data_IF_217371380606
#
_entry.id   IF_217371380606
#
_cell.length_a   1.000
_cell.length_b   1.000
_cell.length_c   1.000
_cell.angle_alpha   90.00
_cell.angle_beta   90.00
_cell.angle_gamma   90.00
#
_symmetry.space_group_name_H-M   'P 1'
#
loop_
_entity.id
_entity.type
_entity.pdbx_description
1 polymer ?
#
# COMPACT_ATOMS: atom_id res chain seq x y z
N UNK A 1 93.03 -11.79 -27.20
CA UNK A 1 91.58 -12.29 -27.37
C UNK A 1 91.43 -13.61 -26.52
N UNK A 2 91.68 -13.12 -25.65
CA UNK A 2 91.96 -14.85 -23.93
C UNK A 2 91.58 -14.01 -22.41
N UNK A 3 90.16 -13.90 -21.90
CA UNK A 3 90.18 -13.64 -20.60
C UNK A 3 88.86 -12.78 -20.14
N UNK A 4 87.93 -14.13 -19.83
CA UNK A 4 86.66 -13.01 -19.75
C UNK A 4 86.03 -14.55 -19.19
N UNK A 5 86.08 -15.73 -19.14
CA UNK A 5 85.84 -16.74 -18.48
C UNK A 5 86.22 -17.42 -16.87
N UNK A 6 85.56 -16.90 -16.18
CA UNK A 6 86.26 -17.26 -15.15
C UNK A 6 85.72 -16.34 -13.46
N UNK A 7 84.10 -16.10 -14.16
CA UNK A 7 83.43 -15.56 -12.45
C UNK A 7 82.12 -16.15 -12.72
N UNK A 8 81.77 -17.20 -12.84
CA UNK A 8 80.36 -17.00 -13.10
C UNK A 8 80.52 -18.74 -12.61
N UNK A 9 80.69 -19.11 -11.41
CA UNK A 9 80.42 -20.79 -10.82
C UNK A 9 80.87 -20.34 -9.21
N UNK A 10 80.41 -19.34 -8.20
CA UNK A 10 80.32 -19.30 -6.98
C UNK A 10 79.13 -18.64 -6.24
N UNK A 11 78.01 -18.13 -7.29
CA UNK A 11 76.86 -17.57 -6.89
C UNK A 11 75.37 -18.44 -7.08
N UNK A 12 75.33 -20.13 -7.60
CA UNK A 12 74.54 -20.79 -7.48
C UNK A 12 73.88 -21.48 -6.30
N UNK A 13 74.69 -21.51 -4.95
CA UNK A 13 74.91 -22.27 -3.96
C UNK A 13 74.00 -21.90 -2.64
N UNK A 14 73.73 -20.71 -2.82
CA UNK A 14 73.04 -19.99 -1.93
C UNK A 14 71.51 -19.39 -1.88
N UNK A 15 70.96 -20.17 -2.87
CA UNK A 15 69.89 -20.20 -3.36
C UNK A 15 68.50 -21.27 -2.61
N UNK A 16 68.83 -22.41 -2.08
CA UNK A 16 68.48 -23.51 -1.65
C UNK A 16 67.81 -23.80 -0.31
N UNK A 17 67.69 -22.60 0.55
CA UNK A 17 67.22 -22.79 1.84
C UNK A 17 65.96 -21.54 2.47
N UNK A 18 65.28 -20.46 1.36
CA UNK A 18 64.14 -19.93 1.80
C UNK A 18 63.02 -20.19 1.45
N UNK A 19 62.36 -21.66 1.18
CA UNK A 19 60.97 -22.54 0.79
C UNK A 19 61.03 -23.11 2.33
N UNK A 20 60.65 -22.00 3.32
CA UNK A 20 60.05 -22.50 4.47
C UNK A 20 58.58 -22.16 5.08
N UNK A 21 57.29 -22.32 4.57
CA UNK A 21 56.37 -22.55 5.59
C UNK A 21 55.87 -20.95 5.25
N UNK A 22 55.33 -20.49 4.35
CA UNK A 22 53.85 -19.60 4.23
C UNK A 22 52.68 -19.71 3.79
N UNK A 23 52.80 -21.79 4.16
CA UNK A 23 51.17 -21.49 4.26
C UNK A 23 50.68 -21.59 5.65
N UNK A 24 50.04 -19.94 6.42
CA UNK A 24 49.76 -20.06 7.23
C UNK A 24 48.80 -19.08 7.07
N UNK A 25 47.65 -18.74 7.39
CA UNK A 25 46.59 -17.92 7.38
C UNK A 25 46.34 -17.10 6.20
N UNK A 26 45.37 -17.41 5.06
CA UNK A 26 44.42 -16.63 4.85
C UNK A 26 43.18 -17.08 5.33
N UNK A 27 42.85 -16.29 6.45
CA UNK A 27 41.72 -16.44 7.17
C UNK A 27 40.80 -16.20 5.83
N UNK A 28 39.69 -17.12 5.64
CA UNK A 28 38.72 -16.92 4.86
C UNK A 28 37.69 -16.02 5.38
N UNK A 29 37.67 -14.43 4.99
CA UNK A 29 37.32 -13.74 5.64
C UNK A 29 35.58 -14.40 4.83
N UNK A 30 35.09 -15.38 5.63
CA UNK A 30 33.71 -15.56 5.44
C UNK A 30 32.75 -14.48 5.88
N UNK A 31 32.58 -13.78 4.84
CA UNK A 31 31.70 -12.23 5.06
C UNK A 31 29.85 -13.47 5.73
N UNK A 32 29.88 -13.17 6.94
CA UNK A 32 28.64 -14.29 7.93
C UNK A 32 27.51 -14.08 6.55
N UNK A 33 27.16 -15.17 6.42
CA UNK A 33 26.06 -15.40 5.29
C UNK A 33 24.90 -15.11 6.46
N UNK A 34 23.98 -13.80 5.71
CA UNK A 34 23.20 -12.97 6.52
C UNK A 34 22.16 -14.55 6.20
N UNK A 35 21.24 -15.11 7.38
CA UNK A 35 20.61 -15.64 7.31
C UNK A 35 18.91 -15.19 7.08
N UNK A 36 18.08 -15.17 6.29
CA UNK A 36 17.16 -14.49 5.85
C UNK A 36 16.17 -15.42 6.81
N UNK A 37 15.38 -14.09 7.18
CA UNK A 37 14.38 -14.80 7.98
C UNK A 37 13.22 -14.42 8.06
N UNK A 38 11.64 -14.68 8.33
CA UNK A 38 10.45 -14.00 7.66
C UNK A 38 10.27 -12.25 8.18
N UNK A 39 10.78 -12.26 9.34
CA UNK A 39 11.03 -10.75 9.10
C UNK A 39 11.75 -10.06 8.43
N UNK A 40 12.84 -10.47 7.64
CA UNK A 40 13.86 -9.84 6.83
C UNK A 40 13.58 -10.11 5.50
N UNK A 41 12.49 -11.40 5.34
CA UNK A 41 12.61 -11.48 3.62
C UNK A 41 12.29 -10.87 2.68
N UNK A 42 10.88 -10.11 2.99
CA UNK A 42 11.08 -9.08 2.03
C UNK A 42 11.99 -7.94 1.62
N UNK A 43 12.73 -7.60 2.53
CA UNK A 43 14.25 -6.57 2.87
C UNK A 43 15.16 -7.26 1.82
N UNK A 44 15.48 -8.02 2.16
CA UNK A 44 15.79 -9.73 0.95
C UNK A 44 15.52 -9.29 0.02
N UNK A 45 14.34 -9.75 -0.36
CA UNK A 45 14.26 -9.99 -1.87
C UNK A 45 13.97 -9.02 -2.59
N UNK A 46 13.36 -7.56 -2.08
CA UNK A 46 13.56 -6.27 -2.92
C UNK A 46 15.48 -5.95 -3.28
N UNK A 47 15.90 -6.38 -2.49
CA UNK A 47 17.95 -6.08 -2.95
C UNK A 47 18.07 -7.47 -3.74
N UNK A 48 17.35 -8.35 -4.00
CA UNK A 48 17.96 -9.57 -5.01
C UNK A 48 18.31 -8.75 -6.34
N UNK A 49 19.02 -8.54 -7.11
CA UNK A 49 19.47 -8.45 -8.31
C UNK A 49 18.98 -9.31 -9.39
N UNK A 50 18.30 -8.47 -10.15
CA UNK A 50 18.27 -9.12 -11.39
C UNK A 50 18.11 -8.29 -12.65
N UNK A 51 18.64 -8.64 -13.61
CA UNK A 51 18.71 -8.11 -15.05
C UNK A 51 17.63 -7.98 -15.79
N UNK A 52 16.32 -7.84 -15.10
CA UNK A 52 15.12 -8.07 -15.97
C UNK A 52 14.87 -6.67 -16.13
N UNK A 53 15.12 -5.78 -15.69
CA UNK A 53 14.54 -4.16 -15.29
C UNK A 53 14.70 -3.42 -16.60
N UNK A 54 13.56 -2.88 -17.14
CA UNK A 54 13.84 -2.21 -18.27
C UNK A 54 12.30 -1.45 -18.76
N UNK A 55 12.61 -0.65 -19.20
CA UNK A 55 11.23 0.08 -19.90
C UNK A 55 11.34 0.45 -21.14
N UNK A 56 10.20 0.89 -21.90
CA UNK A 56 10.10 0.50 -23.61
C UNK A 56 8.85 1.66 -23.76
N UNK A 57 8.89 3.00 -24.14
CA UNK A 57 8.23 3.91 -24.32
C UNK A 57 7.08 3.28 -25.80
N UNK A 58 5.87 3.14 -25.46
CA UNK A 58 4.73 2.13 -26.60
C UNK A 58 3.99 3.22 -27.34
N UNK A 59 3.89 4.05 -26.58
CA UNK A 59 2.52 5.70 -27.11
C UNK A 59 2.76 5.86 -26.15
N UNK A 60 1.98 7.60 -26.99
CA UNK A 60 2.06 9.03 -26.61
C UNK A 60 0.92 9.59 -26.83
N UNK A 61 -0.26 10.41 -26.12
CA UNK A 61 -1.60 10.96 -26.54
C UNK A 61 -1.91 11.84 -25.39
N UNK A 62 -2.63 12.46 -25.87
CA UNK A 62 -3.53 13.28 -25.09
C UNK A 62 -4.72 13.38 -24.39
N UNK A 63 -5.28 13.69 -22.78
CA UNK A 63 -6.24 13.31 -22.20
C UNK A 63 -6.24 15.03 -21.68
N UNK A 64 -6.95 15.46 -22.42
CA UNK A 64 -7.03 17.15 -22.37
C UNK A 64 -5.88 17.71 -22.72
N UNK A 65 -6.01 18.32 -21.46
CA UNK A 65 -4.35 19.22 -21.05
C UNK A 65 -3.39 18.47 -20.58
N UNK A 66 -3.37 17.36 -20.58
CA UNK A 66 -2.20 16.52 -20.31
C UNK A 66 -1.66 15.09 -21.14
N UNK A 67 -0.74 15.29 -21.21
CA UNK A 67 0.16 14.28 -21.58
C UNK A 67 0.31 12.88 -21.15
N UNK A 68 0.20 11.89 -21.97
CA UNK A 68 0.15 10.40 -21.50
C UNK A 68 0.95 9.68 -21.65
N UNK A 69 2.04 9.19 -21.39
CA UNK A 69 3.30 8.36 -21.86
C UNK A 69 2.75 6.74 -21.51
N UNK A 70 2.53 5.52 -22.40
CA UNK A 70 2.62 4.57 -21.83
C UNK A 70 3.71 3.62 -22.47
N UNK A 71 4.55 3.05 -21.16
CA UNK A 71 5.62 2.34 -21.04
C UNK A 71 4.84 1.23 -20.65
N UNK A 72 5.89 -0.01 -21.80
CA UNK A 72 5.87 -1.05 -21.53
C UNK A 72 7.28 -1.52 -19.91
N UNK A 73 6.41 -2.00 -18.82
CA UNK A 73 7.48 -1.71 -17.60
C UNK A 73 7.96 -3.20 -17.75
N UNK A 74 9.15 -3.83 -18.10
CA UNK A 74 9.76 -5.08 -17.43
C UNK A 74 10.10 -5.00 -15.60
N UNK A 75 9.45 -4.87 -14.85
CA UNK A 75 9.53 -4.89 -13.29
C UNK A 75 10.58 -5.66 -12.66
N UNK A 76 10.75 -7.05 -12.99
CA UNK A 76 12.12 -8.58 -12.65
C UNK A 76 11.69 -9.49 -12.84
N UNK A 77 12.25 -10.54 -13.00
CA UNK A 77 12.53 -11.88 -12.87
C UNK A 77 11.41 -12.52 -11.64
N UNK A 78 10.66 -12.93 -11.08
CA UNK A 78 9.65 -13.71 -9.93
C UNK A 78 10.05 -15.38 -11.13
N UNK A 79 10.67 -16.18 -9.31
CA UNK A 79 10.79 -17.74 -10.33
C UNK A 79 10.96 -17.87 -12.01
N UNK A 80 9.79 -18.35 -12.86
CA UNK A 80 10.48 -18.59 -14.27
C UNK A 80 9.39 -17.56 -14.95
N UNK A 81 8.71 -16.85 -14.16
CA UNK A 81 7.94 -15.32 -14.93
C UNK A 81 8.63 -14.86 -14.78
N UNK A 82 8.80 -13.53 -15.98
CA UNK A 82 9.23 -11.96 -16.41
C UNK A 82 7.89 -11.18 -16.02
N UNK A 83 8.09 -10.76 -15.44
CA UNK A 83 7.03 -8.92 -15.08
C UNK A 83 6.94 -8.33 -15.73
N UNK A 84 5.51 -7.74 -16.64
CA UNK A 84 5.85 -7.18 -17.57
C UNK A 84 4.20 -6.01 -16.98
N UNK A 85 4.47 -5.10 -17.09
CA UNK A 85 3.10 -3.85 -16.90
C UNK A 85 3.22 -2.66 -17.72
N UNK A 86 1.78 -2.64 -17.82
CA UNK A 86 1.71 -1.25 -18.86
C UNK A 86 1.53 -0.20 -17.58
N UNK A 87 2.47 0.84 -17.58
CA UNK A 87 2.60 1.61 -17.12
C UNK A 87 2.70 3.51 -17.71
N UNK A 88 1.41 3.70 -17.02
CA UNK A 88 0.56 5.37 -17.74
C UNK A 88 1.52 6.58 -17.25
N UNK A 89 2.20 7.21 -17.81
CA UNK A 89 2.86 8.36 -17.00
C UNK A 89 2.12 9.79 -17.37
N UNK A 90 1.12 10.39 -16.65
CA UNK A 90 0.40 11.11 -16.89
C UNK A 90 1.20 12.94 -16.36
N UNK A 91 1.40 13.57 -17.74
CA UNK A 91 2.00 14.76 -17.46
C UNK A 91 0.99 16.53 -17.46
N UNK A 92 0.85 16.85 -16.78
CA UNK A 92 0.21 17.99 -16.94
C UNK A 92 1.33 18.92 -17.95
N UNK A 93 0.49 19.87 -18.71
CA UNK A 93 1.22 21.34 -19.09
C UNK A 93 2.16 22.29 -18.17
N UNK A 94 2.02 22.22 -16.86
CA UNK A 94 2.91 22.31 -15.91
C UNK A 94 2.80 21.65 -14.98
N UNK A 95 4.30 21.19 -15.00
CA UNK A 95 4.72 20.58 -13.87
C UNK A 95 5.22 21.28 -12.80
N UNK A 96 4.96 21.71 -11.49
CA UNK A 96 5.70 22.60 -10.67
C UNK A 96 6.07 21.60 -9.12
N UNK A 97 5.93 20.22 -8.94
CA UNK A 97 6.47 20.04 -8.44
C UNK A 97 7.54 18.36 -9.11
N UNK A 98 8.62 17.90 -7.89
CA UNK A 98 9.45 16.93 -7.86
C UNK A 98 9.00 15.75 -7.24
N UNK A 99 7.44 15.60 -6.54
CA UNK A 99 7.17 14.87 -6.30
C UNK A 99 5.92 13.86 -7.19
N UNK A 100 5.53 12.57 -7.28
CA UNK A 100 4.75 12.13 -8.09
C UNK A 100 3.72 11.13 -7.32
N UNK A 101 2.49 11.00 -7.71
CA UNK A 101 1.46 10.25 -7.67
C UNK A 101 1.91 8.58 -8.32
N UNK A 102 1.89 7.57 -7.50
CA UNK A 102 1.89 6.30 -8.10
C UNK A 102 0.84 5.88 -7.66
N UNK A 103 -0.46 5.30 -8.71
CA UNK A 103 -1.32 4.44 -8.35
C UNK A 103 -1.40 3.29 -9.15
N UNK A 104 -1.40 2.33 -7.95
CA UNK A 104 -1.53 0.74 -8.51
C UNK A 104 -2.31 0.06 -8.26
N UNK A 105 -2.52 -0.56 -9.50
CA UNK A 105 -3.91 -1.14 -9.74
C UNK A 105 -4.19 -2.87 -10.86
N UNK A 106 -5.00 -3.10 -10.85
CA UNK A 106 -4.88 -4.95 -11.58
C UNK A 106 -5.12 -4.72 -13.34
N UNK A 107 -5.08 -5.59 -13.33
CA UNK A 107 -5.33 -6.15 -14.91
C UNK A 107 -4.74 -7.38 -15.01
N UNK A 108 -4.69 -7.86 -16.70
CA UNK A 108 -4.61 -9.23 -17.17
C UNK A 108 -3.45 -8.98 -17.87
N UNK A 109 -2.52 -10.27 -18.65
CA UNK A 109 -1.94 -10.81 -19.80
C UNK A 109 -2.52 -11.44 -20.77
N UNK A 110 -2.65 -10.73 -21.75
CA UNK A 110 -2.76 -11.75 -23.09
C UNK A 110 -1.40 -11.96 -23.85
N UNK A 111 -1.51 -13.59 -24.49
CA UNK A 111 -0.27 -14.18 -24.91
C UNK A 111 1.36 -13.42 -23.90
N UNK A 112 1.57 -13.14 -22.62
CA UNK A 112 2.35 -13.06 -22.01
C UNK A 112 2.29 -11.37 -22.12
N UNK A 113 1.91 -10.54 -22.89
CA UNK A 113 1.82 -9.32 -22.70
C UNK A 113 1.06 -8.06 -21.51
N UNK A 114 1.15 -7.06 -21.49
CA UNK A 114 -0.19 -6.30 -20.81
C UNK A 114 -0.97 -6.44 -21.58
N UNK A 115 -2.36 -6.68 -21.11
CA UNK A 115 -3.38 -6.48 -22.44
C UNK A 115 -3.71 -4.55 -22.24
N UNK A 116 -2.93 -4.05 -22.83
CA UNK A 116 -3.07 -2.24 -23.08
C UNK A 116 -4.55 -1.64 -22.92
N UNK A 117 -4.62 -1.31 -21.95
CA UNK A 117 -6.20 -0.15 -21.88
C UNK A 117 -6.26 0.63 -23.09
N UNK A 118 -7.18 0.66 -23.77
CA UNK A 118 -7.50 1.26 -25.37
C UNK A 118 -8.55 2.29 -24.41
N UNK A 119 -7.62 4.41 -24.35
CA UNK A 119 -8.46 4.90 -23.82
C UNK A 119 -9.50 5.15 -24.24
N UNK A 120 -9.76 4.60 -25.75
CA UNK A 120 -11.44 5.45 -26.57
C UNK A 120 -12.59 4.22 -25.77
N UNK A 121 -12.14 3.11 -25.15
CA UNK A 121 -12.80 2.45 -24.83
C UNK A 121 -13.29 2.18 -23.00
N UNK A 122 -12.24 2.57 -22.56
CA UNK A 122 -11.87 1.76 -20.87
C UNK A 122 -12.11 3.13 -20.07
N UNK A 123 -12.98 4.56 -20.22
CA UNK A 123 -12.71 5.73 -19.71
C UNK A 123 -12.34 5.88 -18.41
N UNK A 124 -12.86 4.88 -17.84
CA UNK A 124 -13.10 4.84 -16.24
C UNK A 124 -11.79 5.20 -15.25
N UNK A 125 -10.12 5.14 -15.21
CA UNK A 125 -9.50 5.24 -14.32
C UNK A 125 -8.69 6.57 -14.85
N UNK A 126 -8.79 6.05 -16.05
CA UNK A 126 -7.52 7.71 -17.17
C UNK A 126 -8.34 9.24 -16.84
N UNK A 127 -9.30 9.14 -17.30
CA UNK A 127 -9.51 10.78 -16.74
C UNK A 127 -9.63 11.24 -15.44
N UNK A 128 -9.61 10.64 -14.07
CA UNK A 128 -9.81 11.22 -12.95
C UNK A 128 -8.39 11.22 -12.52
N UNK A 129 -7.51 10.55 -13.16
CA UNK A 129 -6.21 10.69 -12.98
C UNK A 129 -5.25 11.53 -13.79
N UNK A 130 -5.84 12.31 -14.58
CA UNK A 130 -5.28 13.14 -15.92
C UNK A 130 -5.97 14.57 -14.82
N UNK A 131 -7.03 14.52 -14.37
CA UNK A 131 -7.83 15.58 -14.04
C UNK A 131 -6.78 15.85 -12.50
N UNK A 132 -6.83 14.82 -12.27
CA UNK A 132 -6.03 15.07 -10.84
C UNK A 132 -4.29 15.54 -11.10
N UNK A 133 -3.58 15.35 -11.82
CA UNK A 133 -2.28 15.67 -12.26
C UNK A 133 -2.35 17.00 -12.98
N UNK A 134 -3.59 17.64 -13.68
CA UNK A 134 -3.95 19.05 -13.95
C UNK A 134 -3.97 19.72 -12.76
N UNK A 135 -4.80 19.34 -12.01
CA UNK A 135 -5.49 19.57 -10.69
C UNK A 135 -4.21 20.29 -9.80
N UNK A 136 -3.53 19.21 -9.65
CA UNK A 136 -1.81 19.59 -8.52
C UNK A 136 -1.19 19.68 -9.48
N UNK A 137 -1.11 19.75 -10.43
CA UNK A 137 0.05 20.24 -11.01
C UNK A 137 1.35 19.69 -10.77
N UNK A 138 1.32 18.01 -11.21
CA UNK A 138 2.26 17.02 -10.36
C UNK A 138 2.06 16.21 -11.15
N UNK A 139 2.75 15.19 -11.83
CA UNK A 139 2.86 13.69 -12.22
C UNK A 139 1.89 12.60 -11.78
N UNK A 140 1.18 12.24 -12.58
CA UNK A 140 0.48 11.07 -11.84
C UNK A 140 0.96 9.81 -13.25
N UNK A 141 1.02 8.24 -12.16
CA UNK A 141 1.13 7.24 -13.12
C UNK A 141 0.52 6.13 -12.20
N UNK A 142 -0.14 5.33 -13.48
CA UNK A 142 -0.65 4.55 -13.08
C UNK A 142 0.10 3.26 -13.31
N UNK A 143 -0.20 2.19 -12.53
CA UNK A 143 0.92 0.88 -12.67
C UNK A 143 -0.47 0.22 -12.80
N UNK A 144 0.12 -1.11 -13.73
CA UNK A 144 -1.49 -1.91 -14.34
C UNK A 144 -0.72 -3.42 -14.38
N UNK A 145 -1.79 -4.41 -14.13
CA UNK A 145 -1.43 -5.88 -13.69
C UNK A 145 -0.65 -6.18 -12.60
N UNK A 146 -0.90 -5.49 -11.74
CA UNK A 146 -0.35 -6.05 -10.56
C UNK A 146 -1.45 -6.85 -9.27
N UNK A 147 -0.69 -8.04 -9.02
CA UNK A 147 -0.60 -8.92 -9.46
C UNK A 147 -0.41 -8.82 -11.48
N UNK A 148 1.30 -9.60 -11.87
CA UNK A 148 1.14 -10.23 -13.11
C UNK A 148 0.29 -11.87 -13.42
N UNK A 149 -0.92 -11.63 -13.65
CA UNK A 149 -1.49 -12.55 -13.95
C UNK A 149 -2.42 -12.76 -15.40
N UNK A 150 -2.52 -14.14 -15.51
CA UNK A 150 -2.70 -15.11 -15.00
C UNK A 150 -1.79 -16.00 -15.36
N UNK A 151 -1.44 -16.71 -14.06
CA UNK A 151 -0.58 -17.56 -13.85
C UNK A 151 -0.68 -19.05 -13.31
N UNK A 152 0.17 -19.96 -13.40
CA UNK A 152 0.26 -21.62 -13.21
C UNK A 152 -0.74 -22.26 -14.71
N UNK A 153 -0.92 -23.55 -14.40
CA UNK A 153 -1.24 -24.26 -15.07
C UNK A 153 -3.44 -23.79 -15.19
N UNK A 154 -3.07 -23.67 -13.97
CA UNK A 154 -4.75 -23.02 -13.36
C UNK A 154 -5.29 -21.87 -13.43
N UNK A 155 -4.67 -20.99 -14.93
CA UNK A 155 -4.69 -19.76 -14.76
C UNK A 155 -5.06 -18.82 -13.66
N UNK A 156 -4.48 -18.86 -12.51
CA UNK A 156 -4.88 -18.12 -11.20
C UNK A 156 -4.71 -17.04 -11.48
N UNK A 157 -5.47 -16.11 -10.77
CA UNK A 157 -5.94 -15.20 -10.59
C UNK A 157 -5.71 -14.22 -9.40
N UNK A 158 -5.74 -12.53 -9.21
CA UNK A 158 -6.29 -12.13 -7.87
C UNK A 158 -5.82 -12.76 -6.60
N UNK A 159 -6.86 -13.22 -5.52
CA UNK A 159 -6.59 -13.83 -4.39
C UNK A 159 -6.43 -15.31 -4.66
N UNK A 160 -7.09 -15.79 -5.45
CA UNK A 160 -6.34 -17.52 -5.72
C UNK A 160 -5.03 -17.23 -6.12
N UNK A 161 -4.34 -16.31 -6.87
CA UNK A 161 -2.87 -17.05 -6.71
C UNK A 161 -2.12 -16.56 -5.52
N UNK A 162 -2.91 -15.51 -4.77
CA UNK A 162 -2.42 -14.92 -3.68
C UNK A 162 -2.02 -16.43 -2.41
N UNK A 163 -3.33 -16.58 -2.18
CA UNK A 163 -3.41 -17.85 -1.23
C UNK A 163 -2.72 -18.83 -1.80
N UNK A 164 -2.55 -19.31 -3.47
CA UNK A 164 -1.97 -20.58 -4.10
C UNK A 164 -0.75 -20.30 -3.35
N UNK A 165 -0.05 -18.97 -3.51
CA UNK A 165 1.75 -18.68 -2.98
C UNK A 165 1.62 -18.87 -1.85
N UNK A 166 0.73 -18.29 -0.63
CA UNK A 166 1.30 -18.71 0.58
C UNK A 166 1.19 -19.63 1.02
N UNK A 167 0.21 -20.64 0.19
CA UNK A 167 -0.19 -21.97 0.38
C UNK A 167 1.27 -23.01 0.28
N UNK A 168 2.15 -22.30 -0.80
CA UNK A 168 3.26 -23.61 -1.03
C UNK A 168 4.43 -22.90 0.01
N UNK A 169 4.39 -21.37 -0.06
CA UNK A 169 5.63 -21.65 1.21
C UNK A 169 5.05 -22.32 1.99
N UNK A 170 3.83 -22.88 3.12
CA UNK A 170 3.77 -23.67 4.18
C UNK A 170 4.47 -24.83 3.67
N UNK A 171 4.31 -25.21 2.19
CA UNK A 171 4.63 -26.89 1.71
C UNK A 171 6.52 -26.99 2.27
N UNK A 172 7.37 -25.93 1.63
CA UNK A 172 9.01 -25.98 1.17
C UNK A 172 9.48 -24.56 1.83
N UNK A 173 8.68 -23.96 2.52
CA UNK A 173 9.35 -22.62 3.05
C UNK A 173 10.34 -21.77 2.57
N UNK A 174 9.93 -21.53 1.53
CA UNK A 174 11.05 -21.16 -0.10
C UNK A 174 10.08 -19.18 0.76
N UNK A 175 11.51 -18.47 1.51
CA UNK A 175 10.69 -17.40 1.87
C UNK A 175 10.34 -16.36 0.35
N UNK A 176 10.54 -16.91 -1.07
CA UNK A 176 10.56 -15.74 -1.86
C UNK A 176 9.07 -16.39 -2.82
N UNK A 177 7.77 -17.51 -2.06
CA UNK A 177 6.46 -17.47 -2.52
C UNK A 177 5.89 -16.28 -2.30
N UNK A 178 5.89 -15.91 -1.11
CA UNK A 178 4.55 -14.56 -1.24
C UNK A 178 4.91 -13.72 -2.61
N UNK A 179 3.26 -13.90 -3.24
CA UNK A 179 3.24 -12.74 -4.27
C UNK A 179 3.13 -11.19 -3.59
N UNK A 180 2.94 -11.17 -2.22
CA UNK A 180 3.19 -9.63 -2.37
C UNK A 180 4.50 -9.01 -2.17
N UNK A 181 5.52 -9.95 -2.85
CA UNK A 181 6.83 -9.45 -2.74
C UNK A 181 6.81 -8.84 -3.96
N UNK A 182 7.11 -9.44 -5.27
CA UNK A 182 6.63 -9.28 -7.17
C UNK A 182 5.83 -7.99 -6.81
N UNK A 183 4.74 -8.15 -6.18
CA UNK A 183 3.69 -6.92 -6.12
C UNK A 183 4.43 -5.55 -5.86
N UNK A 184 4.78 -5.62 -4.76
CA UNK A 184 6.01 -5.02 -4.02
C UNK A 184 7.27 -4.28 -5.04
N UNK A 185 7.83 -5.38 -5.27
CA UNK A 185 9.25 -4.43 -6.19
C UNK A 185 8.60 -4.23 -7.86
N UNK A 186 7.14 -4.73 -8.11
CA UNK A 186 6.70 -3.60 -9.13
C UNK A 186 6.56 -2.45 -8.98
N UNK A 187 6.07 -2.24 -7.63
CA UNK A 187 5.89 -0.73 -7.38
C UNK A 187 7.19 0.25 -7.40
N UNK A 188 7.97 -1.02 -6.30
CA UNK A 188 9.94 -0.31 -6.58
C UNK A 188 9.97 0.33 -7.93
N UNK A 189 10.16 -0.83 -9.12
CA UNK A 189 11.01 -0.88 -10.06
C UNK A 189 9.83 0.33 -11.39
N UNK A 190 8.36 0.62 -10.67
CA UNK A 190 7.71 1.65 -11.08
C UNK A 190 8.32 3.74 -10.73
N UNK A 191 8.61 3.02 -9.64
CA UNK A 191 9.53 4.22 -9.16
C UNK A 191 10.42 4.90 -10.07
N UNK A 192 11.48 3.73 -9.90
CA UNK A 192 12.56 3.76 -10.94
C UNK A 192 12.55 4.50 -12.38
N UNK A 193 11.44 3.63 -13.13
CA UNK A 193 11.08 4.10 -14.38
C UNK A 193 10.70 5.59 -14.20
N UNK A 194 9.81 5.91 -13.57
CA UNK A 194 9.15 7.45 -13.34
C UNK A 194 10.22 8.76 -13.46
N UNK A 195 11.60 7.96 -12.35
CA UNK A 195 12.31 8.74 -12.43
C UNK A 195 13.07 8.75 -13.46
N UNK A 196 13.48 7.78 -14.52
CA UNK A 196 14.76 7.86 -15.12
C UNK A 196 13.93 8.28 -16.53
N UNK A 197 13.18 8.05 -16.64
CA UNK A 197 11.78 9.05 -17.71
C UNK A 197 11.41 10.42 -17.39
N UNK A 198 11.10 10.57 -16.70
CA UNK A 198 10.50 12.08 -16.03
C UNK A 198 12.53 13.02 -16.69
N UNK A 199 13.58 12.02 -16.26
CA UNK A 199 14.67 12.83 -16.00
C UNK A 199 15.51 12.77 -17.96
N UNK A 200 15.02 11.79 -18.42
CA UNK A 200 15.25 11.73 -19.63
C UNK A 200 14.62 12.11 -21.01
N UNK A 201 12.99 12.40 -20.51
CA UNK A 201 12.22 13.06 -21.79
C UNK A 201 11.89 14.17 -21.22
N UNK A 202 11.29 14.26 -19.78
CA UNK A 202 10.63 15.61 -19.37
C UNK A 202 11.92 16.85 -18.67
N UNK A 203 13.10 15.96 -18.54
CA UNK A 203 14.22 17.04 -17.86
C UNK A 203 13.66 17.96 -16.61
N UNK A 204 12.96 16.11 -15.54
CA UNK A 204 12.54 16.79 -14.68
C UNK A 204 13.04 16.20 -13.75
N UNK A 205 13.69 16.31 -12.38
CA UNK A 205 13.58 15.52 -11.06
C UNK A 205 12.48 15.04 -10.43
N UNK A 206 12.20 13.86 -10.62
CA UNK A 206 11.09 13.22 -9.40
C UNK A 206 11.44 12.41 -8.15
N UNK A 207 11.76 12.49 -6.89
CA UNK A 207 12.39 12.61 -6.10
C UNK A 207 11.33 11.80 -4.65
N UNK A 208 10.37 12.01 -4.65
CA UNK A 208 9.33 11.53 -3.91
C UNK A 208 8.04 10.98 -4.65
N UNK A 209 7.63 10.49 -3.70
CA UNK A 209 6.03 9.39 -4.22
C UNK A 209 5.20 9.47 -3.01
N UNK A 210 3.71 9.49 -3.85
CA UNK A 210 2.71 9.27 -2.82
C UNK A 210 2.26 7.89 -3.46
N UNK A 211 2.23 6.86 -3.09
CA UNK A 211 1.71 5.52 -3.43
C UNK A 211 0.04 5.28 -2.94
N UNK A 212 -0.57 4.90 -3.58
CA UNK A 212 -2.25 4.72 -3.51
C UNK A 212 -2.55 3.35 -4.48
N UNK A 213 -3.76 2.29 -4.06
CA UNK A 213 -4.36 1.50 -4.55
C UNK A 213 -5.29 0.53 -3.73
N UNK A 214 -6.23 -0.03 -4.33
CA UNK A 214 -7.32 -0.48 -3.11
C UNK A 214 -7.19 -2.35 -3.52
N UNK A 215 -7.55 -2.57 -2.15
CA UNK A 215 -7.91 -4.33 -2.47
C UNK A 215 -6.47 -4.62 -1.60
N UNK A 216 -5.56 -5.54 -2.63
CA UNK A 216 -4.78 -5.99 -2.65
C UNK A 216 -3.53 -5.42 -3.25
N UNK A 217 -4.07 -4.08 -3.75
CA UNK A 217 -2.90 -3.08 -4.47
C UNK A 217 -3.10 -2.46 -2.96
N UNK A 218 -4.16 -1.93 -2.37
CA UNK A 218 -3.89 -1.50 -0.87
C UNK A 218 -2.64 -2.06 -0.57
N UNK A 219 -2.87 -2.85 0.07
CA UNK A 219 -1.86 -4.38 0.86
C UNK A 219 -0.12 -3.56 0.57
N UNK A 220 -0.40 -3.95 -1.17
CA UNK A 220 0.90 -3.42 -1.73
C UNK A 220 1.49 -1.96 -1.35
N UNK A 221 0.43 -1.21 -1.15
CA UNK A 221 0.43 0.23 -0.82
C UNK A 221 1.14 0.19 -0.02
N UNK A 222 0.61 -0.46 1.26
CA UNK A 222 1.38 0.25 2.94
C UNK A 222 2.61 -0.92 2.56
N UNK A 223 3.14 -2.07 2.28
CA UNK A 223 4.19 -2.65 2.03
C UNK A 223 5.30 -1.64 1.70
N UNK A 224 4.65 -1.27 0.14
CA UNK A 224 5.44 -0.09 -0.39
C UNK A 224 6.37 0.80 0.65
N UNK A 225 4.93 1.32 0.99
CA UNK A 225 5.17 2.51 1.98
C UNK A 225 6.79 1.74 3.04
N UNK A 226 6.79 0.92 3.72
CA UNK A 226 7.33 0.09 4.56
C UNK A 226 8.97 0.00 3.94
N UNK A 227 9.05 -0.18 2.87
CA UNK A 227 9.87 -0.49 2.04
C UNK A 227 10.38 0.18 1.27
N UNK A 228 10.16 1.57 0.58
CA UNK A 228 10.82 2.25 -0.13
C UNK A 228 10.90 3.75 0.72
N UNK A 229 11.83 4.36 0.79
CA UNK A 229 12.16 5.74 1.54
C UNK A 229 11.74 6.95 0.75
N UNK A 230 11.46 6.65 -0.48
CA UNK A 230 11.03 7.48 -1.68
C UNK A 230 9.91 7.46 -1.06
N UNK A 231 8.98 7.04 -0.79
CA UNK A 231 7.50 7.11 -0.46
C UNK A 231 7.27 8.02 0.60
N UNK A 232 6.67 9.40 0.70
CA UNK A 232 6.58 10.08 1.44
C UNK A 232 5.45 10.15 1.94
N UNK A 233 4.32 9.63 1.52
CA UNK A 233 2.72 9.41 1.72
C UNK A 233 2.14 8.38 0.94
N UNK A 234 0.72 7.46 1.85
CA UNK A 234 0.40 6.96 0.96
C UNK A 234 -1.17 6.93 1.25
N UNK A 235 -1.68 6.06 0.31
CA UNK A 235 -3.60 5.89 0.50
C UNK A 235 -3.85 4.38 0.42
N UNK A 236 -3.61 4.13 0.78
CA UNK A 236 -4.38 2.60 1.15
C UNK A 236 -5.95 2.39 1.33
N UNK A 237 -6.30 1.68 0.21
CA UNK A 237 -8.14 1.42 0.35
C UNK A 237 -8.38 0.02 0.19
N UNK A 238 -9.34 0.11 1.05
CA UNK A 238 -10.03 -1.37 1.28
C UNK A 238 -9.51 -2.51 1.62
N UNK A 239 -8.29 -2.05 2.63
CA UNK A 239 -7.60 -3.31 3.07
C UNK A 239 -7.27 -3.16 4.42
N UNK A 240 -8.33 -3.41 5.10
CA UNK A 240 -8.50 -3.48 6.72
C UNK A 240 -8.17 -4.17 7.61
N UNK A 241 -7.24 -5.24 7.09
CA UNK A 241 -6.83 -6.41 7.47
C UNK A 241 -5.16 -6.65 8.41
N UNK A 242 -4.97 -5.19 8.39
CA UNK A 242 -3.63 -5.24 9.58
C UNK A 242 -3.52 -5.64 10.54
N UNK A 243 -2.55 -6.41 11.50
CA UNK A 243 -2.33 -7.04 12.69
C UNK A 243 -3.55 -8.28 12.37
N UNK A 244 -3.15 -9.03 11.30
CA UNK A 244 -3.91 -10.18 10.56
C UNK A 244 -4.37 -11.27 12.17
N UNK A 245 -3.69 -11.57 12.91
CA UNK A 245 -4.02 -12.24 13.62
C UNK A 245 -5.39 -11.93 14.41
N UNK A 246 -5.45 -10.73 14.61
CA UNK A 246 -6.73 -10.15 15.75
C UNK A 246 -7.92 -9.61 14.83
N UNK A 247 -7.26 -9.29 13.38
CA UNK A 247 -8.42 -9.04 12.71
C UNK A 247 -9.01 -10.07 11.95
N UNK A 248 -8.34 -11.02 11.73
CA UNK A 248 -8.68 -12.49 11.35
C UNK A 248 -10.02 -13.32 12.57
N UNK A 249 -9.13 -12.77 13.42
CA UNK A 249 -10.57 -13.60 14.83
C UNK A 249 -11.20 -12.51 15.29
N UNK A 250 -11.47 -11.05 14.60
CA UNK A 250 -12.38 -10.27 14.59
C UNK A 250 -13.43 -10.74 14.00
N UNK A 251 -13.24 -11.31 12.84
CA UNK A 251 -14.46 -11.55 11.92
C UNK A 251 -15.31 -13.18 12.62
N UNK A 252 -14.17 -13.38 13.22
CA UNK A 252 -15.77 -14.50 14.01
C UNK A 252 -16.24 -13.87 15.07
N UNK A 253 -16.01 -12.79 15.45
CA UNK A 253 -16.48 -12.30 17.30
C UNK A 253 -17.74 -11.50 16.21
N UNK A 254 -17.29 -10.88 15.12
CA UNK A 254 -18.46 -9.90 14.44
C UNK A 254 -19.31 -10.97 13.88
N UNK A 255 -18.75 -11.71 13.00
CA UNK A 255 -19.77 -12.47 12.07
C UNK A 255 -19.98 -13.65 12.17
N UNK A 256 -19.65 -14.06 13.39
CA UNK A 256 -19.29 -15.95 13.44
C UNK A 256 -18.84 -16.79 12.99
N UNK A 257 -18.38 -15.99 11.54
CA UNK A 257 -17.50 -17.17 10.46
C UNK A 257 -16.89 -15.85 9.54
N UNK A 258 -15.59 -15.86 8.59
CA UNK A 258 -15.11 -15.60 7.59
C UNK A 258 -15.67 -15.10 6.80
N UNK A 259 -15.03 -13.99 6.20
CA UNK A 259 -16.11 -13.12 5.17
C UNK A 259 -15.71 -14.16 3.84
N UNK A 260 -17.31 -14.48 3.29
CA UNK A 260 -16.81 -15.48 1.97
C UNK A 260 -15.98 -14.58 1.27
N UNK A 261 -15.97 -13.30 0.56
CA UNK A 261 -14.54 -12.89 -0.05
C UNK A 261 -13.18 -13.04 0.30
N UNK A 262 -12.93 -13.73 1.44
CA UNK A 262 -11.82 -14.64 1.51
C UNK A 262 -11.91 -16.00 1.53
N UNK A 263 -12.37 -16.66 0.66
CA UNK A 263 -13.03 -17.59 0.39
C UNK A 263 -11.58 -18.68 -0.44
N UNK A 264 -11.17 -18.17 -1.43
CA UNK A 264 -9.53 -18.43 -1.43
C UNK A 264 -8.59 -18.84 -0.63
N UNK A 265 -8.40 -18.04 0.99
CA UNK A 265 -7.92 -18.53 1.41
C UNK A 265 -8.27 -19.22 2.77
N UNK A 266 -9.17 -19.30 2.93
CA UNK A 266 -10.51 -20.37 3.34
C UNK A 266 -9.96 -21.62 3.26
N UNK A 267 -10.10 -21.95 1.64
CA UNK A 267 -9.67 -23.11 1.34
C UNK A 267 -8.58 -23.98 1.47
N UNK A 268 -7.51 -22.59 1.26
CA UNK A 268 -5.79 -23.50 2.17
C UNK A 268 -5.68 -22.98 3.23
N UNK A 269 -6.67 -22.92 3.95
CA UNK A 269 -6.63 -23.28 5.78
C UNK A 269 -5.98 -21.67 6.19
N UNK A 270 -5.75 -20.46 5.25
CA UNK A 270 -4.35 -19.85 5.74
C UNK A 270 -5.16 -18.59 6.96
N UNK A 271 -6.19 -18.12 7.01
CA UNK A 271 -6.66 -17.61 8.65
C UNK A 271 -7.06 -18.78 9.75
N UNK A 272 -6.98 -20.06 9.08
CA UNK A 272 -7.37 -20.78 10.55
C UNK A 272 -6.06 -21.65 11.03
N UNK A 273 -5.12 -21.15 10.28
CA UNK A 273 -3.43 -21.62 10.95
C UNK A 273 -2.81 -19.98 11.00
N UNK A 274 -3.43 -19.06 11.41
CA UNK A 274 -2.62 -17.95 11.24
C UNK A 274 -1.97 -17.88 12.53
N UNK A 275 -2.61 -18.28 13.85
CA UNK A 275 -1.38 -18.47 15.23
C UNK A 275 -0.76 -19.76 15.52
N UNK A 276 -0.57 -20.26 14.24
CA UNK A 276 0.53 -21.58 13.80
C UNK A 276 1.98 -21.27 14.35
N UNK A 277 2.74 -21.53 14.10
CA UNK A 277 4.25 -21.45 13.90
C UNK A 277 4.53 -20.40 12.24
N UNK A 278 4.11 -21.44 11.90
CA UNK A 278 4.17 -21.27 10.14
C UNK A 278 3.19 -19.67 9.48
N UNK A 279 2.08 -19.72 10.55
CA UNK A 279 0.99 -18.62 10.06
C UNK A 279 1.93 -17.54 10.33
N UNK A 280 2.34 -17.43 11.22
CA UNK A 280 3.11 -16.64 12.36
C UNK A 280 4.56 -15.82 11.98
N UNK A 281 5.25 -16.95 10.76
CA UNK A 281 6.14 -16.77 9.84
C UNK A 281 5.50 -15.89 8.56
N UNK A 282 4.98 -16.65 8.01
CA UNK A 282 3.45 -15.50 7.16
C UNK A 282 3.03 -14.06 7.28
N UNK A 283 2.74 -13.84 9.00
CA UNK A 283 2.08 -12.91 8.91
C UNK A 283 3.39 -11.65 9.15
N UNK A 284 4.30 -12.07 9.45
CA UNK A 284 5.75 -11.82 9.75
C UNK A 284 6.32 -11.07 8.23
N UNK A 285 5.72 -11.72 7.02
CA UNK A 285 6.65 -11.58 5.57
C UNK A 285 5.30 -10.62 5.15
N UNK A 286 4.06 -10.84 5.77
CA UNK A 286 3.07 -10.29 4.21
C UNK A 286 2.44 -9.27 5.04
N UNK A 287 1.64 -9.66 6.31
CA UNK A 287 1.44 -7.99 7.55
C UNK A 287 1.46 -7.02 7.26
N UNK A 288 1.39 -6.11 7.10
CA UNK A 288 1.95 -4.58 6.72
C UNK A 288 2.02 -3.72 8.80
N UNK A 289 1.64 -4.43 9.40
CA UNK A 289 1.47 -4.30 10.88
C UNK A 289 3.07 -4.57 11.40
N UNK A 290 3.31 -5.79 10.62
CA UNK A 290 4.91 -6.73 11.44
C UNK A 290 6.17 -5.28 10.51
N UNK A 291 5.34 -4.67 9.66
CA UNK A 291 6.51 -3.35 9.49
C UNK A 291 6.25 -1.80 9.99
N UNK A 292 5.31 -1.71 10.92
CA UNK A 292 4.71 -0.53 11.36
C UNK A 292 5.49 0.58 11.71
N UNK A 293 6.86 0.16 12.44
CA UNK A 293 7.62 0.71 12.65
C UNK A 293 8.38 1.81 11.75
N UNK A 294 8.20 1.13 10.17
CA UNK A 294 8.65 1.73 8.98
C UNK A 294 7.38 2.93 8.54
N UNK A 295 6.25 2.86 9.18
CA UNK A 295 5.11 3.28 8.21
C UNK A 295 5.40 4.46 9.11
N UNK A 296 5.91 5.49 9.30
CA UNK A 296 5.74 7.11 9.96
C UNK A 296 5.50 7.37 8.61
N UNK A 297 5.21 8.01 7.31
CA UNK A 297 4.65 8.82 7.00
C UNK A 297 3.32 9.23 7.33
N UNK A 298 2.32 9.73 6.63
CA UNK A 298 1.29 10.55 6.39
C UNK A 298 0.33 9.27 5.64
N UNK A 299 -0.51 9.16 5.90
CA UNK A 299 -1.74 7.89 5.14
C UNK A 299 -2.73 8.29 5.89
N UNK A 300 -3.38 8.20 4.58
CA UNK A 300 -5.07 8.18 4.28
C UNK A 300 -5.76 6.91 3.93
N UNK A 301 -6.48 6.70 5.26
CA UNK A 301 -6.99 4.99 4.66
C UNK A 301 -8.46 5.30 4.65
N UNK A 302 -8.44 4.56 3.12
CA UNK A 302 -10.22 4.19 2.84
C UNK A 302 -10.94 3.17 2.82
N UNK A 303 -11.92 3.84 3.31
CA UNK A 303 -12.80 2.57 4.07
C UNK A 303 -14.50 2.34 3.29
N UNK A 304 -14.86 1.81 3.16
CA UNK A 304 -16.58 1.62 2.46
C UNK A 304 -17.08 1.29 3.67
N UNK A 305 -18.44 1.72 3.90
CA UNK A 305 -18.95 1.63 5.60
C UNK A 305 -20.03 0.00 5.41
N UNK A 306 -19.70 -0.41 4.41
CA UNK A 306 -20.78 -1.68 4.02
C UNK A 306 -19.97 -2.77 3.28
N UNK A 307 -18.47 -2.62 3.50
CA UNK A 307 -17.21 -3.56 2.61
C UNK A 307 -17.43 -4.90 3.07
N UNK A 308 -17.71 -5.76 2.21
CA UNK A 308 -18.01 -6.94 2.17
C UNK A 308 -16.90 -8.03 2.66
N UNK A 309 -15.37 -7.71 3.01
CA UNK A 309 -14.55 -8.27 3.41
C UNK A 309 -14.16 -8.20 4.73
N UNK A 310 -14.48 -6.83 5.33
CA UNK A 310 -14.10 -6.38 6.83
C UNK A 310 -15.20 -6.23 7.87
N UNK A 311 -15.12 -6.34 9.14
CA UNK A 311 -15.97 -6.20 10.15
C UNK A 311 -15.55 -4.09 10.04
N UNK A 312 -17.24 -3.38 10.45
CA UNK A 312 -17.21 -2.58 9.73
C UNK A 312 -15.72 -1.07 10.61
N UNK A 313 -15.68 -1.68 11.80
CA UNK A 313 -14.95 -1.06 12.83
C UNK A 313 -13.53 -1.79 13.03
N UNK A 314 -13.02 -2.34 11.94
CA UNK A 314 -12.00 -3.46 11.90
C UNK A 314 -10.64 -2.24 12.08
N UNK A 315 -10.85 -1.33 11.51
CA UNK A 315 -9.39 -0.50 12.11
C UNK A 315 -8.96 0.01 13.33
N UNK A 316 -10.13 -0.27 14.39
CA UNK A 316 -9.34 -0.07 15.61
C UNK A 316 -8.22 -1.13 15.99
N UNK A 317 -8.57 -2.74 15.44
CA UNK A 317 -7.34 -3.34 15.10
C UNK A 317 -5.57 -3.00 15.70
N UNK A 318 -5.98 -1.99 14.79
CA UNK A 318 -4.64 -1.56 14.00
C UNK A 318 -3.80 0.00 14.38
N UNK A 319 -4.89 0.96 14.29
CA UNK A 319 -4.52 2.23 13.67
C UNK A 319 -3.33 2.68 14.71
N UNK A 320 -4.26 2.60 15.69
CA UNK A 320 -3.67 3.42 17.46
C UNK A 320 -2.02 2.64 17.50
N UNK A 321 -1.54 1.53 16.93
CA UNK A 321 -0.40 1.04 17.05
C UNK A 321 0.56 1.52 15.73
N UNK A 322 0.15 1.96 14.61
CA UNK A 322 0.80 2.81 13.84
C UNK A 322 1.33 4.25 13.92
N UNK A 323 2.52 3.98 13.74
CA UNK A 323 3.18 5.90 13.69
C UNK A 323 2.85 6.62 12.87
N UNK A 324 3.23 7.90 13.43
CA UNK A 324 2.96 8.89 12.42
C UNK A 324 1.40 9.49 12.42
N UNK A 325 1.16 10.04 11.42
CA UNK A 325 -0.28 10.81 11.17
C UNK A 325 -0.72 10.26 9.96
N UNK A 326 -2.06 9.34 10.70
CA UNK A 326 -3.17 8.42 10.14
C UNK A 326 -4.56 9.28 10.46
N UNK A 327 -5.14 9.37 8.85
CA UNK A 327 -6.02 9.97 8.52
C UNK A 327 -7.16 8.91 7.38
N UNK A 328 -8.53 8.88 8.23
CA UNK A 328 -9.14 8.06 7.40
C UNK A 328 -10.28 8.82 6.84
N UNK A 329 -10.75 7.91 5.75
CA UNK A 329 -11.74 8.54 4.80
C UNK A 329 -13.05 7.23 4.53
N UNK A 330 -14.21 7.57 5.53
CA UNK A 330 -15.28 6.75 5.40
C UNK A 330 -15.67 6.86 3.74
N UNK A 331 -15.80 6.25 2.48
CA UNK A 331 -17.07 6.35 1.68
C UNK A 331 -18.91 5.54 2.64
N UNK A 332 -19.68 6.54 2.87
CA UNK A 332 -20.72 5.76 3.34
C UNK A 332 -21.75 5.56 2.51
N UNK A 333 -22.75 4.11 2.70
CA UNK A 333 -23.00 3.64 1.78
C UNK A 333 -22.49 2.84 0.78
N UNK A 334 -21.09 2.52 0.68
CA UNK A 334 -20.70 2.06 -0.50
C UNK A 334 -19.67 0.58 0.19
N UNK A 335 -19.69 -0.68 -0.58
CA UNK A 335 -19.18 -1.40 -0.56
C UNK A 335 -17.06 -1.79 -0.28
N UNK A 336 -16.74 -2.47 -1.14
CA UNK A 336 -15.02 -2.55 -1.88
C UNK A 336 -14.96 -1.64 -2.91
N UNK A 337 -16.11 -1.84 -3.34
CA UNK A 337 -15.58 -0.71 -4.94
C UNK A 337 -15.46 1.08 -4.91
N UNK A 338 -15.94 1.12 -3.46
CA UNK A 338 -16.04 2.71 -2.45
C UNK A 338 -16.82 3.67 -3.73
N UNK A 339 -18.36 2.64 -4.03
CA UNK A 339 -19.51 3.28 -4.92
C UNK A 339 -18.73 4.02 -6.24
N UNK A 340 -18.14 3.36 -6.67
CA UNK A 340 -17.40 3.77 -8.04
C UNK A 340 -15.84 4.76 -7.75
N UNK A 341 -15.60 4.92 -6.48
CA UNK A 341 -14.25 5.38 -5.95
C UNK A 341 -14.24 7.03 -6.68
N UNK A 342 -15.73 8.01 -6.57
CA UNK A 342 -15.15 9.05 -6.88
C UNK A 342 -14.51 9.97 -5.87
N UNK A 343 -15.28 9.84 -4.64
CA UNK A 343 -15.34 10.77 -3.35
C UNK A 343 -13.85 9.97 -2.48
N UNK A 344 -13.43 8.85 -3.02
CA UNK A 344 -11.54 8.47 -2.79
C UNK A 344 -11.04 9.36 -3.26
N UNK A 345 -10.97 9.09 -4.69
CA UNK A 345 -9.90 9.92 -5.59
C UNK A 345 -9.87 11.63 -5.54
N UNK A 346 -11.36 12.25 -4.93
CA UNK A 346 -11.15 13.66 -4.77
C UNK A 346 -10.53 13.87 -3.45
N UNK A 347 -10.82 12.63 -2.10
CA UNK A 347 -10.02 13.04 -0.91
C UNK A 347 -8.75 12.51 -1.28
N UNK A 348 -8.25 11.52 -2.13
CA UNK A 348 -6.54 11.29 -2.47
C UNK A 348 -6.19 12.72 -3.22
N UNK A 349 -6.61 12.85 -4.05
CA UNK A 349 -6.35 14.30 -4.70
C UNK A 349 -5.78 15.66 -3.87
N UNK A 350 -6.44 15.42 -2.67
CA UNK A 350 -6.39 16.63 -2.14
C UNK A 350 -5.68 16.23 -0.88
N UNK A 351 -5.42 14.65 -0.24
CA UNK A 351 -4.40 14.51 0.23
C UNK A 351 -2.74 14.62 -0.65
N UNK A 352 -2.96 13.99 -1.63
CA UNK A 352 -1.66 14.49 -2.33
C UNK A 352 -1.25 15.71 -2.66
N UNK A 353 -2.46 16.67 -3.15
CA UNK A 353 -1.93 18.20 -2.79
C UNK A 353 -1.33 18.89 -2.05
N UNK A 354 -1.56 18.37 -0.71
CA UNK A 354 -1.09 18.79 0.57
C UNK A 354 0.41 18.02 0.49
N UNK A 355 0.13 17.03 -0.13
CA UNK A 355 1.76 16.63 0.40
C UNK A 355 2.89 17.32 -0.85
N UNK A 356 2.23 17.34 -1.75
CA UNK A 356 3.35 17.90 -3.30
C UNK A 356 3.65 19.03 -2.68
N UNK A 357 2.89 20.22 -1.75
CA UNK A 357 2.91 21.77 -1.47
C UNK A 357 3.49 21.52 -0.23
N UNK A 358 3.55 20.17 0.49
CA UNK A 358 5.09 20.38 2.08
C UNK A 358 3.80 21.00 2.75
N UNK A 359 2.54 20.80 2.43
CA UNK A 359 1.61 21.87 3.74
C UNK A 359 1.45 20.85 4.39
N UNK A 360 1.45 21.39 6.27
CA UNK A 360 0.77 20.30 7.10
C UNK A 360 -1.12 19.59 6.77
N UNK A 361 -0.65 18.75 7.57
CA UNK A 361 -2.28 18.51 7.33
C UNK A 361 -2.94 19.01 8.29
N UNK A 362 -3.93 18.77 8.26
CA UNK A 362 -5.30 19.39 9.21
C UNK A 362 -5.30 18.32 10.40
N UNK A 363 -4.80 19.31 11.63
CA UNK A 363 -4.92 18.21 12.84
C UNK A 363 -6.47 17.50 12.64
N UNK A 364 -6.54 16.69 13.54
CA UNK A 364 -8.20 16.27 13.10
C UNK A 364 -8.13 15.41 15.05
N UNK A 365 -8.43 15.51 16.28
CA UNK A 365 -8.22 15.10 17.36
C UNK A 365 -9.40 14.75 18.05
N UNK A 366 -9.28 13.46 18.52
CA UNK A 366 -11.40 13.28 18.86
C UNK A 366 -10.93 12.29 20.16
N UNK A 367 -12.18 12.72 20.88
CA UNK A 367 -12.27 11.78 22.05
C UNK A 367 -13.11 10.81 22.16
N UNK A 368 -13.62 9.79 22.68
CA UNK A 368 -15.00 9.41 23.27
C UNK A 368 -14.96 8.98 24.29
N UNK A 369 -16.07 9.63 25.39
CA UNK A 369 -15.89 9.33 26.36
C UNK A 369 -17.46 8.35 26.75
N UNK A 370 -17.77 7.80 27.67
CA UNK A 370 -19.02 7.20 27.83
C UNK A 370 -19.86 7.16 29.32
N UNK A 371 -20.88 7.33 29.24
CA UNK A 371 -21.95 6.93 29.93
C UNK A 371 -23.10 5.68 30.44
N UNK A 372 -23.40 5.41 31.16
CA UNK A 372 -24.30 4.34 31.20
C UNK A 372 -25.91 4.11 30.13
N UNK A 373 -25.98 5.23 29.44
CA UNK A 373 -26.82 5.62 28.68
C UNK A 373 -26.28 5.64 27.15
N UNK A 374 -25.00 6.25 26.73
CA UNK A 374 -24.66 6.93 25.59
C UNK A 374 -23.26 6.89 25.86
N UNK A 375 -22.38 7.23 24.50
CA UNK A 375 -21.18 7.71 23.81
C UNK A 375 -21.59 8.96 23.68
N UNK A 376 -20.36 9.63 24.05
CA UNK A 376 -20.01 11.14 23.42
C UNK A 376 -18.57 11.13 22.68
N UNK A 377 -19.06 11.46 21.61
CA UNK A 377 -17.96 11.70 20.80
C UNK A 377 -17.51 13.18 20.51
N UNK A 378 -16.43 13.93 21.11
CA UNK A 378 -15.65 15.16 20.69
C UNK A 378 -15.14 15.31 20.27
N UNK A 379 -14.94 16.11 18.83
CA UNK A 379 -13.86 16.19 17.76
C UNK A 379 -13.37 18.05 17.75
N UNK A 380 -12.34 18.02 17.79
CA UNK A 380 -11.68 18.97 17.55
C UNK A 380 -10.51 19.23 16.21
N UNK A 381 -10.78 20.22 15.42
CA UNK A 381 -10.37 20.96 14.03
C UNK A 381 -9.47 22.19 14.09
N UNK A 382 -8.33 22.32 13.96
CA UNK A 382 -7.93 23.55 13.82
C UNK A 382 -7.87 24.16 12.61
N UNK A 383 -8.25 23.87 11.51
CA UNK A 383 -8.55 24.14 10.34
C UNK A 383 -9.56 25.31 9.79
N UNK A 384 -8.98 26.50 9.25
CA UNK A 384 -9.83 27.18 9.00
C UNK A 384 -10.82 27.09 7.93
N UNK A 385 -10.27 25.52 7.37
CA UNK A 385 -10.65 25.48 5.65
C UNK A 385 -11.73 24.76 5.70
N UNK A 386 -12.28 24.24 7.50
CA UNK A 386 -13.35 23.54 8.14
C UNK A 386 -14.51 24.07 7.27
N UNK A 387 -15.32 23.27 6.54
CA UNK A 387 -16.84 23.57 6.03
C UNK A 387 -17.81 23.57 6.83
N UNK A 388 -17.56 21.91 7.20
CA UNK A 388 -19.02 21.54 8.03
C UNK A 388 -18.53 19.84 8.46
N UNK A 389 -19.27 19.77 9.00
CA UNK A 389 -19.19 18.36 10.33
C UNK A 389 -20.82 17.15 9.98
N UNK A 390 -20.24 16.17 10.02
CA UNK A 390 -21.94 15.19 9.35
C UNK A 390 -21.77 14.34 10.83
N UNK A 391 -22.55 13.63 11.65
CA UNK A 391 -22.80 12.16 12.51
C UNK A 391 -23.15 11.52 11.36
N UNK A 392 -22.36 10.27 11.24
CA UNK A 392 -23.15 9.35 10.35
C UNK A 392 -23.67 7.77 11.75
N UNK A 393 -24.56 7.19 10.85
CA UNK A 393 -25.04 6.39 11.79
C UNK A 393 -25.71 5.27 11.11
N UNK A 394 -25.67 3.95 11.73
CA UNK A 394 -25.92 2.81 11.05
C UNK A 394 -26.78 1.97 12.66
N UNK A 395 -28.10 1.47 12.19
CA UNK A 395 -28.35 0.71 13.60
C UNK A 395 -28.81 -0.90 12.60
N UNK A 396 -28.13 -1.94 13.54
CA UNK A 396 -28.26 -3.42 12.81
C UNK A 396 -28.71 -3.99 14.56
N UNK A 397 -29.66 -5.44 13.86
CA UNK A 397 -29.60 -6.30 14.72
C UNK A 397 -28.96 -7.33 15.37
N UNK A 398 -27.61 -7.32 14.47
CA UNK A 398 -26.56 -8.29 14.99
C UNK A 398 -25.45 -7.04 14.73
N UNK A 399 -24.22 -7.85 14.52
CA UNK A 399 -23.22 -6.81 14.09
C UNK A 399 -22.15 -6.81 12.65
N UNK A 400 -22.95 -6.98 11.96
CA UNK A 400 -23.25 -7.25 10.81
C UNK A 400 -23.91 -6.07 9.61
N UNK A 401 -22.79 -4.94 9.44
CA UNK A 401 -23.15 -3.95 8.91
C UNK A 401 -23.15 -3.42 7.52
N UNK A 402 -23.40 -4.98 6.81
CA UNK A 402 -22.61 -5.05 5.06
C UNK A 402 -24.07 -4.49 4.78
N UNK A 403 -25.22 -4.41 4.84
CA UNK A 403 -26.39 -4.83 4.27
C UNK A 403 -27.41 -3.39 5.15
N UNK A 404 -27.00 -3.10 5.79
CA UNK A 404 -27.83 -1.70 6.63
C UNK A 404 -27.17 -0.48 5.78
N UNK A 405 -28.06 0.52 5.82
CA UNK A 405 -28.40 1.75 5.68
C UNK A 405 -27.75 2.91 6.47
N UNK A 406 -26.49 3.77 5.93
CA UNK A 406 -25.84 4.33 6.85
C UNK A 406 -26.89 5.99 6.43
N UNK A 407 -27.28 6.64 7.59
CA UNK A 407 -27.77 7.96 7.48
C UNK A 407 -26.86 8.95 8.05
N UNK A 408 -26.94 10.37 7.56
CA UNK A 408 -26.30 11.28 8.07
C UNK A 408 -27.20 12.45 8.63
N UNK A 409 -26.19 13.26 9.62
CA UNK A 409 -26.91 14.71 10.60
C UNK A 409 -25.66 15.40 10.37
N UNK A 410 -26.08 16.36 9.57
CA UNK A 410 -25.06 17.71 9.89
C UNK A 410 -24.87 17.83 11.52
N UNK A 411 -23.90 18.33 11.79
CA UNK A 411 -23.85 18.84 13.26
C UNK A 411 -23.18 19.86 13.00
N UNK A 412 -23.96 21.48 14.01
CA UNK A 412 -22.68 22.75 14.09
C UNK A 412 -21.92 22.33 14.25
N UNK A 413 -21.06 23.15 13.47
CA UNK A 413 -19.75 23.33 14.08
C UNK A 413 -19.76 24.25 14.95
N UNK A 414 -19.24 24.37 16.54
CA UNK A 414 -19.05 25.34 17.40
C UNK A 414 -17.73 26.21 17.31
N UNK A 415 -18.06 27.71 17.67
CA UNK A 415 -16.84 28.77 17.58
C UNK A 415 -15.94 28.56 17.55
N UNK A 416 -15.42 27.24 18.51
CA UNK A 416 -14.21 26.96 18.85
C UNK A 416 -13.10 25.73 18.24
N UNK A 417 -13.84 25.48 16.76
CA UNK A 417 -13.61 24.34 16.13
C UNK A 417 -13.42 22.81 16.43
N UNK A 418 -14.55 23.11 18.55
CA UNK A 418 -14.58 21.68 18.48
C UNK A 418 -16.06 21.33 18.00
N UNK A 419 -16.75 19.91 18.33
CA UNK A 419 -17.81 19.61 18.17
C UNK A 419 -18.09 18.17 18.65
N UNK A 420 -19.13 18.09 19.56
CA UNK A 420 -19.41 17.35 20.99
C UNK A 420 -21.12 16.74 20.31
N UNK A 421 -20.53 15.70 20.15
CA UNK A 421 -22.32 14.63 19.85
C UNK A 421 -22.15 13.43 20.89
N UNK A 422 -23.50 13.94 21.36
CA UNK A 422 -24.35 12.67 22.43
C UNK A 422 -24.88 11.92 21.69
N UNK A 423 -24.53 10.26 21.81
CA UNK A 423 -24.87 9.41 20.88
C UNK A 423 -25.58 8.43 21.64
N UNK A 424 -27.22 8.21 22.00
CA UNK A 424 -27.86 7.22 22.88
C UNK A 424 -27.16 5.87 22.10
N UNK A 425 -27.61 4.63 23.62
CA UNK A 425 -26.84 3.50 23.20
C UNK A 425 -28.19 3.19 22.30
N UNK A 426 -28.77 2.12 21.62
CA UNK A 426 -29.62 1.15 20.79
C UNK A 426 -30.31 1.03 22.23
N UNK A 427 -31.36 0.87 22.07
CA UNK A 427 -32.35 -0.07 22.69
C UNK A 427 -32.42 -1.51 22.60
N UNK A 428 -31.72 -1.96 21.87
CA UNK A 428 -31.71 -3.60 21.35
C UNK A 428 -30.51 -3.55 20.29
N UNK A 429 -29.98 -4.78 20.03
CA UNK A 429 -28.82 -4.85 18.92
C UNK A 429 -27.74 -3.81 19.21
N UNK A 430 -27.01 -3.49 17.95
CA UNK A 430 -26.19 -2.74 17.65
C UNK A 430 -26.29 -1.28 16.95
N UNK A 431 -25.67 -0.01 17.32
CA UNK A 431 -25.53 0.94 16.84
C UNK A 431 -23.53 1.23 16.47
N UNK A 432 -23.70 1.53 14.78
CA UNK A 432 -22.31 2.16 14.17
C UNK A 432 -22.17 3.26 13.68
N UNK A 433 -21.05 4.26 13.78
CA UNK A 433 -21.58 5.61 14.46
C UNK A 433 -20.21 6.48 14.31
N UNK A 434 -19.63 7.51 13.58
CA UNK A 434 -18.68 8.14 13.21
C UNK A 434 -18.91 9.57 12.57
N UNK A 435 -17.63 10.51 13.02
CA UNK A 435 -17.86 11.82 12.66
C UNK A 435 -16.79 12.02 11.65
N UNK A 436 -17.81 12.94 10.56
CA UNK A 436 -17.02 12.70 9.21
C UNK A 436 -16.72 14.41 9.09
N UNK A 437 -15.76 14.76 8.61
CA UNK A 437 -15.18 16.44 8.48
C UNK A 437 -14.99 16.98 7.29
N UNK A 438 -15.53 17.73 6.79
CA UNK A 438 -15.90 18.37 4.87
C UNK A 438 -14.91 19.38 5.27
N UNK A 439 -13.85 19.48 4.50
CA UNK A 439 -12.63 20.79 4.25
C UNK A 439 -12.56 21.03 2.77
N UNK A 440 -12.16 22.69 3.08
CA UNK A 440 -12.12 22.72 1.80
C UNK A 440 -10.41 21.74 0.75
N UNK A 441 -10.34 21.72 -0.36
CA UNK A 441 -9.16 21.48 -0.72
C UNK A 441 -8.92 22.98 -1.64
N UNK A 442 -7.67 23.18 -1.05
CA UNK A 442 -6.72 23.96 -1.53
C UNK A 442 -6.82 24.33 -3.08
N UNK A 443 -6.68 23.52 -3.72
CA UNK A 443 -6.74 23.11 -5.27
C UNK A 443 -8.30 23.23 -6.13
N UNK A 444 -9.35 23.39 -5.16
CA UNK A 444 -10.81 23.43 -5.54
C UNK A 444 -11.42 22.25 -5.50
N UNK A 445 -12.93 22.42 -4.89
CA UNK A 445 -13.81 21.28 -4.36
C UNK A 445 -13.70 21.12 -2.98
N UNK A 446 -13.86 19.98 -2.66
CA UNK A 446 -13.85 19.70 -0.81
C UNK A 446 -13.56 18.06 -0.82
N UNK A 447 -12.83 17.70 0.14
CA UNK A 447 -12.92 16.50 0.78
C UNK A 447 -13.17 16.15 2.07
N UNK A 448 -13.11 14.63 2.67
CA UNK A 448 -13.19 14.64 3.77
C UNK A 448 -12.38 14.28 4.81
N UNK A 449 -12.55 14.37 5.92
CA UNK A 449 -11.71 13.07 6.95
C UNK A 449 -12.67 12.99 7.94
N UNK A 450 -12.35 11.43 8.89
CA UNK A 450 -13.13 10.89 9.63
C UNK A 450 -12.38 10.73 10.67
N UNK A 451 -13.28 10.77 12.18
CA UNK A 451 -12.80 9.83 13.08
C UNK A 451 -12.96 8.33 12.70
N UNK A 452 -12.00 7.49 13.63
CA UNK A 452 -12.80 6.22 13.57
C UNK A 452 -13.76 5.78 13.55
N UNK A 453 -14.38 4.41 13.14
CA UNK A 453 -15.38 3.70 13.50
C UNK A 453 -15.71 3.74 14.70
N UNK A 454 -16.80 3.46 15.40
CA UNK A 454 -17.32 3.14 16.85
C UNK A 454 -18.77 2.10 16.67
N UNK A 455 -18.66 1.34 17.44
CA UNK A 455 -19.56 1.07 17.70
C UNK A 455 -20.09 0.17 19.05
N UNK A 456 -21.11 0.16 19.16
CA UNK A 456 -21.99 0.39 20.72
C UNK A 456 -23.12 -0.74 20.82
N UNK A 457 -23.48 -1.57 21.39
CA UNK A 457 -24.87 -2.38 21.67
C UNK A 457 -25.22 -1.58 22.80
N UNK A 458 -26.46 -2.14 23.57
CA UNK A 458 -27.03 -1.53 24.11
C UNK A 458 -26.62 -1.06 25.68
N UNK A 459 -25.49 -1.14 26.50
CA UNK A 459 -25.07 -1.32 27.41
C UNK A 459 -23.56 -0.46 27.34
N UNK A 460 -22.83 -0.47 26.30
CA UNK A 460 -21.27 0.07 26.30
C UNK A 460 -21.14 -0.18 24.59
N UNK A 461 -19.93 1.22 24.42
CA UNK A 461 -18.48 1.00 22.98
C UNK A 461 -17.95 -0.54 22.93
N UNK A 462 -17.99 -1.45 22.33
CA UNK A 462 -17.11 -2.27 21.62
C UNK A 462 -15.41 -2.10 21.43
#
# INVERSE_FOLDING_TARGET
MQRLLSILLVLTVLWLNACRDHSKNMAENTVPKITVTPETALKNYLELEDNAFAWQLKDTYEIDDVTAYDLLLTSQQWREHVWKHQLTIMVPNEVAHDGALLFITGGKLTDGMPNWKDQEKDGSESEPMAEMAKKNKGVVAILRQVPMQPLYEDDLVEDQLISFTLHNYKKDKDLTWPLLFPMVKSAVRAMDAIQQFSKEKLQKDITRFTVAGASKRGWTTWLTGASDKRVEAIGPMVIDVLNMPVSLDYHLTAWNAYSEQINDYIKLEIPQTVNTEDGNALTQMIDPYSYREQLTMPKLIFIGTNDEYWPVDAVKNYIDDIPGENYIHYTPNAGHDLDGGEKALQALSAFWGLTLNKKPYTELDYELSTDKTSATLSVTSDSDELKTAYLWSADSDDRDFRDETWESKQINTVKDKTTVQKIPYPSKGYKAFYIDLEYSDPNGGTYTKSTRMYLADDDEVL
#
